data_IF_220268663120
#
_entry.id   IF_220268663120
#
_cell.length_a   1.000
_cell.length_b   1.000
_cell.length_c   1.000
_cell.angle_alpha   90.00
_cell.angle_beta   90.00
_cell.angle_gamma   90.00
#
_symmetry.space_group_name_H-M   'P 1'
#
loop_
_entity.id
_entity.type
_entity.pdbx_description
1 polymer ?
#
# COMPACT_ATOMS: atom_id res chain seq x y z
N UNK A 1 6.69 23.28 -15.87
CA UNK A 1 7.85 23.04 -15.33
C UNK A 1 7.53 21.52 -15.15
N UNK A 2 8.05 20.47 -15.55
CA UNK A 2 7.13 19.19 -15.28
C UNK A 2 7.47 17.84 -16.31
N UNK A 3 7.62 17.90 -17.61
CA UNK A 3 7.92 16.90 -18.75
C UNK A 3 9.27 16.74 -18.75
N UNK A 4 10.31 17.01 -18.35
CA UNK A 4 11.78 16.52 -18.25
C UNK A 4 12.54 15.83 -16.87
N UNK A 5 11.50 15.59 -16.09
CA UNK A 5 11.33 15.28 -14.41
C UNK A 5 12.00 14.01 -14.83
N UNK A 6 13.54 13.38 -14.55
CA UNK A 6 13.84 11.89 -14.54
C UNK A 6 12.86 11.04 -13.19
N UNK A 7 12.27 9.99 -13.86
CA UNK A 7 11.60 8.81 -13.43
C UNK A 7 12.05 8.60 -11.76
N UNK A 8 11.74 8.72 -10.63
CA UNK A 8 13.04 8.37 -9.45
C UNK A 8 12.28 6.84 -9.10
N UNK A 9 13.66 6.21 -9.13
CA UNK A 9 13.00 4.83 -8.48
C UNK A 9 12.79 4.87 -7.14
N UNK A 10 11.85 3.60 -6.47
CA UNK A 10 11.75 4.08 -5.46
C UNK A 10 12.86 4.24 -4.19
N UNK A 11 13.78 3.73 -4.15
CA UNK A 11 14.75 3.86 -3.76
C UNK A 11 15.31 5.61 -3.64
N UNK A 12 15.55 5.79 -4.55
CA UNK A 12 15.81 7.21 -4.84
C UNK A 12 14.67 8.60 -4.71
N UNK A 13 13.21 7.88 -4.09
CA UNK A 13 12.15 9.04 -3.99
C UNK A 13 12.17 8.84 -2.65
N UNK A 14 12.92 7.37 -1.83
CA UNK A 14 12.57 7.81 -0.18
C UNK A 14 14.06 8.36 0.13
N UNK A 15 15.28 7.95 -0.95
CA UNK A 15 15.61 9.18 -0.01
C UNK A 15 15.94 10.36 -0.18
N UNK A 16 15.01 11.04 -1.13
CA UNK A 16 14.89 12.32 -1.29
C UNK A 16 13.90 12.69 0.01
N UNK A 17 12.85 11.95 0.54
CA UNK A 17 12.04 12.59 1.08
C UNK A 17 12.53 12.44 2.28
N UNK A 18 13.71 10.90 2.76
CA UNK A 18 14.58 11.17 3.82
C UNK A 18 14.99 12.70 4.09
N UNK A 19 15.97 13.07 3.05
CA UNK A 19 16.49 14.53 3.00
C UNK A 19 15.70 15.82 2.86
N UNK A 20 14.59 15.65 2.56
CA UNK A 20 13.63 16.88 2.30
C UNK A 20 12.64 17.35 3.34
N UNK A 21 12.56 16.07 3.89
CA UNK A 21 11.12 15.99 5.03
C UNK A 21 11.62 16.34 6.20
N UNK A 22 11.05 17.03 6.76
CA UNK A 22 11.41 17.30 8.25
C UNK A 22 11.22 16.24 8.92
N UNK A 23 12.09 16.02 10.14
CA UNK A 23 11.92 14.91 10.87
C UNK A 23 10.18 15.29 11.83
N UNK A 24 9.56 14.54 11.24
CA UNK A 24 8.16 14.02 11.80
C UNK A 24 7.97 13.44 12.99
N UNK A 25 7.64 14.66 14.07
CA UNK A 25 7.37 13.91 15.40
C UNK A 25 6.46 12.63 15.61
N UNK A 26 6.50 12.24 16.40
CA UNK A 26 6.03 10.82 16.63
C UNK A 26 4.42 11.01 16.50
N UNK A 27 3.57 10.88 16.03
CA UNK A 27 2.00 11.20 16.51
C UNK A 27 1.31 9.84 16.40
N UNK A 28 0.86 9.01 17.65
CA UNK A 28 0.56 8.16 17.41
C UNK A 28 -0.42 7.70 16.99
N UNK A 29 -1.73 8.85 17.11
CA UNK A 29 -3.00 8.70 16.22
C UNK A 29 -2.86 8.73 14.97
N UNK A 30 -2.55 9.80 14.39
CA UNK A 30 -2.28 9.71 12.80
C UNK A 30 -1.60 8.37 12.43
N UNK A 31 -0.38 7.96 13.38
CA UNK A 31 -0.08 6.40 12.78
C UNK A 31 -0.87 5.34 13.28
N UNK A 32 -2.37 5.93 13.99
CA UNK A 32 -3.28 4.22 14.26
C UNK A 32 -4.14 4.04 13.03
N UNK A 33 -4.57 5.51 12.47
CA UNK A 33 -5.09 5.82 11.02
C UNK A 33 -4.80 5.26 9.77
N UNK A 34 -3.33 5.66 10.08
CA UNK A 34 -2.76 4.80 8.88
C UNK A 34 -2.22 3.59 8.38
N UNK A 35 -2.20 2.51 10.03
CA UNK A 35 -2.56 1.47 9.74
C UNK A 35 -3.79 0.50 9.82
N UNK A 36 -4.84 0.85 10.18
CA UNK A 36 -6.42 1.32 9.93
C UNK A 36 -6.57 1.21 8.76
N UNK A 37 -6.41 2.20 7.61
CA UNK A 37 -6.13 2.36 6.49
C UNK A 37 -5.36 0.98 5.52
N UNK A 38 -4.58 0.92 5.72
CA UNK A 38 -3.32 -0.10 5.34
C UNK A 38 -4.60 -1.94 5.58
N UNK A 39 -4.75 -1.64 6.68
CA UNK A 39 -5.51 -3.11 6.71
C UNK A 39 -7.10 -3.24 5.94
N UNK A 40 -7.44 -2.20 6.22
CA UNK A 40 -8.97 -2.13 5.13
C UNK A 40 -8.46 -2.49 4.12
N UNK A 41 -7.33 -1.66 2.85
CA UNK A 41 -7.35 -2.29 1.64
C UNK A 41 -6.41 -3.62 1.34
N UNK A 42 -5.76 -4.15 2.40
CA UNK A 42 -5.10 -5.42 2.86
C UNK A 42 -6.56 -6.27 3.02
N UNK A 43 -7.34 -6.06 3.30
CA UNK A 43 -8.65 -7.02 3.79
C UNK A 43 -9.54 -6.72 2.41
N UNK A 44 -9.37 -5.84 2.15
CA UNK A 44 -10.03 -6.45 0.59
C UNK A 44 -9.52 -6.50 -0.92
N UNK A 45 -8.27 -6.58 -0.27
CA UNK A 45 -7.64 -7.24 -1.52
C UNK A 45 -7.55 -8.83 -1.19
N UNK A 46 -7.42 -9.24 -0.35
CA UNK A 46 -7.74 -10.67 0.14
C UNK A 46 -9.21 -11.03 0.06
N UNK A 47 -9.91 -10.06 0.35
CA UNK A 47 -11.32 -10.40 0.01
C UNK A 47 -11.83 -11.07 -1.31
N UNK A 48 -10.76 -10.21 -2.40
CA UNK A 48 -11.54 -9.98 -3.42
C UNK A 48 -10.67 -11.42 -4.24
N UNK A 49 -9.01 -11.45 -3.75
CA UNK A 49 -8.27 -12.73 -4.32
C UNK A 49 -9.35 -14.35 -3.54
N UNK A 50 -9.68 -14.07 -2.48
CA UNK A 50 -10.50 -15.20 -1.76
C UNK A 50 -12.07 -15.28 -2.43
N UNK A 51 -12.30 -14.57 -3.02
CA UNK A 51 -13.74 -14.86 -3.95
C UNK A 51 -13.45 -15.45 -5.30
N UNK A 52 -12.12 -15.08 -5.72
CA UNK A 52 -11.45 -15.48 -7.54
C UNK A 52 -11.32 -16.79 -7.03
N UNK A 53 -10.48 -17.47 -6.05
CA UNK A 53 -9.83 -18.68 -5.85
C UNK A 53 -11.07 -19.81 -5.45
N UNK A 54 -12.04 -18.87 -4.88
CA UNK A 54 -13.73 -19.98 -4.38
C UNK A 54 -14.50 -20.20 -5.69
N UNK A 55 -14.65 -19.56 -7.02
CA UNK A 55 -14.78 -19.43 -7.94
C UNK A 55 -13.84 -20.31 -8.70
N UNK A 56 -12.49 -20.70 -9.13
CA UNK A 56 -11.50 -21.01 -9.69
C UNK A 56 -11.56 -22.51 -8.89
N UNK A 57 -12.39 -22.98 -7.41
CA UNK A 57 -12.35 -24.55 -7.40
C UNK A 57 -13.06 -25.31 -8.47
N UNK A 58 -12.80 -26.53 -8.99
CA UNK A 58 -13.98 -27.45 -9.96
C UNK A 58 -14.80 -27.88 -8.28
N UNK A 59 -16.04 -28.14 -9.06
CA UNK A 59 -17.19 -28.54 -8.11
C UNK A 59 -16.35 -29.98 -7.81
N UNK A 60 -16.75 -30.54 -6.73
CA UNK A 60 -16.51 -31.74 -6.50
C UNK A 60 -17.50 -32.89 -6.87
N UNK A 61 -17.01 -33.81 -7.57
CA UNK A 61 -18.04 -35.07 -8.35
C UNK A 61 -18.46 -35.72 -7.05
N UNK A 62 -19.65 -35.46 -6.54
CA UNK A 62 -20.28 -36.02 -5.92
C UNK A 62 -20.30 -37.76 -6.57
#
# INVERSE_FOLDING_TARGET
MGADAPALTVSQARHLLNVTLPKRQFDAQAMLEEIQRTQQQNYAAYRSHRKRRRKQKPAKPT
#
